data_IF_406501681508
#
_entry.id   IF_406501681508
#
_cell.length_a   1.000
_cell.length_b   1.000
_cell.length_c   1.000
_cell.angle_alpha   90.00
_cell.angle_beta   90.00
_cell.angle_gamma   90.00
#
_symmetry.space_group_name_H-M   'P 1'
#
loop_
_entity.id
_entity.type
_entity.pdbx_description
1 polymer ?
#
# COMPACT_ATOMS: atom_id res chain seq x y z
N UNK A 1 1.46 5.23 -8.14
CA UNK A 1 1.76 4.34 -7.90
C UNK A 1 2.41 3.30 -7.17
N UNK A 2 2.68 2.41 -6.65
CA UNK A 2 4.06 1.89 -6.10
C UNK A 2 3.29 0.45 -5.89
N UNK A 3 4.14 -1.02 -6.09
CA UNK A 3 3.79 -2.24 -5.57
C UNK A 3 4.59 -2.34 -3.80
N UNK A 4 5.32 -2.94 -3.74
CA UNK A 4 6.32 -3.60 -2.43
C UNK A 4 7.85 -4.49 -2.98
N UNK A 5 8.62 -3.42 -2.71
CA UNK A 5 10.09 -3.43 -3.19
C UNK A 5 11.17 -2.48 -2.45
N UNK A 6 12.19 -3.25 -1.97
CA UNK A 6 13.73 -2.31 -1.81
C UNK A 6 14.25 -3.34 -2.21
N UNK A 7 15.44 -3.18 -2.36
CA UNK A 7 16.34 -4.46 -2.41
C UNK A 7 17.35 -4.74 -2.00
N UNK A 8 16.91 -6.31 -1.63
CA UNK A 8 17.44 -7.40 -0.59
C UNK A 8 18.72 -7.47 0.06
N UNK A 9 19.19 -7.61 1.15
CA UNK A 9 20.82 -7.36 1.84
C UNK A 9 21.82 -8.07 0.80
N UNK A 10 22.72 -6.51 -0.01
CA UNK A 10 23.63 -7.35 -1.10
C UNK A 10 22.85 -7.51 -2.24
N UNK A 11 21.75 -7.42 -2.35
CA UNK A 11 21.13 -7.18 -4.36
C UNK A 11 21.37 -5.91 -4.50
N UNK A 12 21.76 -5.81 -5.64
CA UNK A 12 21.80 -4.33 -6.59
C UNK A 12 20.74 -4.42 -7.41
N UNK A 13 20.92 -3.06 -7.79
CA UNK A 13 19.18 -2.25 -8.76
C UNK A 13 20.13 -3.00 -9.95
N UNK A 14 18.95 -3.83 -10.53
CA UNK A 14 19.42 -3.53 -12.26
C UNK A 14 19.13 -2.61 -12.75
N UNK A 15 20.27 -2.12 -14.33
CA UNK A 15 19.45 -1.11 -14.49
C UNK A 15 18.13 -1.29 -15.57
N UNK A 16 17.57 -0.39 -15.24
CA UNK A 16 15.80 0.30 -15.71
C UNK A 16 15.38 -0.07 -14.63
N UNK A 17 15.85 -0.69 -13.44
CA UNK A 17 14.46 -0.79 -12.29
C UNK A 17 14.89 0.11 -11.45
N UNK A 18 13.53 0.14 -10.45
CA UNK A 18 13.64 1.12 -9.81
C UNK A 18 12.72 0.32 -8.37
N UNK A 19 13.03 1.12 -7.13
CA UNK A 19 12.10 0.92 -5.96
C UNK A 19 11.13 1.37 -5.38
N UNK A 20 11.43 3.45 -5.99
CA UNK A 20 10.47 4.10 -6.00
C UNK A 20 8.79 3.55 -6.38
N UNK A 21 8.25 4.69 -6.59
CA UNK A 21 6.91 4.87 -7.49
C UNK A 21 7.31 4.84 -9.02
N UNK A 22 6.02 4.14 -9.87
CA UNK A 22 6.14 4.17 -11.65
C UNK A 22 6.31 5.55 -12.07
N UNK A 23 6.01 6.56 -11.50
CA UNK A 23 6.34 7.68 -11.67
C UNK A 23 7.84 7.79 -11.88
N UNK A 24 8.64 7.50 -11.12
CA UNK A 24 9.85 7.58 -11.07
C UNK A 24 10.78 7.19 -12.32
N UNK A 25 10.05 6.15 -13.01
CA UNK A 25 10.41 5.53 -14.44
C UNK A 25 10.25 6.32 -15.72
N UNK A 26 9.50 7.25 -15.92
CA UNK A 26 9.12 7.98 -16.77
C UNK A 26 9.96 8.65 -17.22
N UNK A 27 10.54 8.88 -18.67
CA UNK A 27 11.68 9.18 -18.94
C UNK A 27 11.37 10.71 -19.58
N UNK A 28 10.05 10.37 -20.54
CA UNK A 28 9.18 11.63 -21.38
C UNK A 28 7.56 11.89 -20.67
N UNK A 29 7.05 12.66 -20.67
CA UNK A 29 5.62 12.69 -21.10
C UNK A 29 5.29 13.92 -21.56
N UNK A 30 3.87 13.55 -22.36
CA UNK A 30 2.93 14.71 -23.16
C UNK A 30 1.74 15.09 -22.30
N UNK A 31 1.69 16.61 -21.98
CA UNK A 31 0.84 16.75 -21.62
C UNK A 31 0.16 18.03 -22.33
N UNK A 32 -1.70 18.53 -21.96
CA UNK A 32 -2.28 19.55 -22.05
C UNK A 32 -1.97 20.73 -21.25
N UNK A 33 -1.27 21.60 -21.90
CA UNK A 33 -0.74 23.01 -21.34
C UNK A 33 -1.35 24.12 -21.97
N UNK A 34 -1.25 24.84 -20.85
CA UNK A 34 -1.66 26.40 -22.02
C UNK A 34 -0.23 26.94 -22.14
N UNK A 35 -0.08 27.55 -23.43
CA UNK A 35 0.12 28.58 -24.18
C UNK A 35 0.04 30.09 -24.15
N UNK A 36 0.70 30.65 -23.45
CA UNK A 36 0.32 32.62 -23.53
C UNK A 36 0.56 32.79 -24.48
N UNK A 37 1.81 32.22 -25.46
CA UNK A 37 2.16 33.15 -26.95
C UNK A 37 0.98 32.60 -27.69
N UNK A 38 0.24 31.62 -27.77
CA UNK A 38 -0.91 31.14 -28.84
C UNK A 38 -2.03 31.25 -28.16
N UNK A 39 -2.40 31.81 -27.08
CA UNK A 39 -3.73 32.45 -26.01
C UNK A 39 -4.64 30.78 -26.37
N UNK A 40 -4.25 29.49 -25.93
CA UNK A 40 -4.92 28.23 -26.51
C UNK A 40 -4.32 27.02 -25.51
N UNK A 41 -4.60 26.43 -25.26
CA UNK A 41 -4.11 24.63 -24.88
C UNK A 41 -3.65 24.03 -26.10
N UNK A 42 -2.23 23.70 -26.08
CA UNK A 42 -1.55 22.26 -26.51
C UNK A 42 -1.15 21.15 -25.80
N UNK A 43 -1.07 20.24 -26.83
CA UNK A 43 0.19 19.18 -26.42
C UNK A 43 1.27 19.74 -26.18
N UNK A 44 2.42 19.58 -25.47
CA UNK A 44 3.66 19.71 -24.94
C UNK A 44 3.97 18.20 -24.20
N UNK A 45 5.17 17.94 -24.89
CA UNK A 45 6.17 16.82 -24.25
C UNK A 45 7.03 17.40 -23.91
N UNK A 46 7.74 16.92 -22.64
CA UNK A 46 8.40 17.62 -21.80
C UNK A 46 9.89 16.59 -21.67
N UNK A 47 10.64 16.42 -21.38
CA UNK A 47 11.49 15.44 -20.92
C UNK A 47 11.50 15.60 -20.00
N UNK A 48 12.68 14.53 -19.05
CA UNK A 48 12.59 14.30 -17.54
C UNK A 48 13.55 15.19 -16.67
N UNK A 49 14.55 15.73 -17.90
CA UNK A 49 15.63 16.37 -17.20
C UNK A 49 14.70 18.15 -17.14
N UNK A 50 13.44 18.00 -17.89
CA UNK A 50 12.96 19.55 -17.62
C UNK A 50 12.25 20.04 -16.36
N UNK A 51 12.42 20.91 -15.68
CA UNK A 51 11.47 21.24 -14.48
C UNK A 51 10.19 20.68 -14.35
N UNK A 52 9.01 21.35 -15.19
CA UNK A 52 8.12 21.39 -15.74
C UNK A 52 7.34 19.67 -15.75
N UNK A 53 8.47 18.71 -15.87
CA UNK A 53 8.45 17.50 -15.67
C UNK A 53 8.08 17.07 -14.77
N UNK A 54 8.83 17.20 -13.08
CA UNK A 54 9.15 17.27 -11.79
C UNK A 54 7.75 17.20 -11.29
N UNK A 55 6.66 18.44 -11.95
CA UNK A 55 5.41 18.32 -10.86
C UNK A 55 4.11 17.35 -12.11
N UNK A 56 4.18 17.07 -13.08
CA UNK A 56 3.74 16.87 -13.79
C UNK A 56 4.20 14.97 -13.94
N UNK A 57 5.14 14.65 -13.18
CA UNK A 57 5.25 13.05 -12.52
C UNK A 57 4.34 12.34 -11.77
N UNK A 58 3.76 13.27 -10.76
CA UNK A 58 2.60 13.69 -9.49
C UNK A 58 2.22 14.49 -9.61
N UNK A 59 0.95 14.62 -10.39
CA UNK A 59 0.29 15.72 -10.67
C UNK A 59 -1.34 16.06 -10.02
N UNK A 60 -1.92 14.55 -8.94
CA UNK A 60 -2.74 14.73 -8.89
C UNK A 60 -4.60 14.73 -9.13
N UNK A 61 -4.08 14.75 -10.34
CA UNK A 61 -5.52 15.24 -11.51
C UNK A 61 -5.28 16.67 -11.49
N UNK A 62 -4.58 17.89 -11.47
CA UNK A 62 -4.43 18.98 -12.05
C UNK A 62 -3.92 19.40 -13.11
N UNK A 63 -3.46 18.46 -13.79
CA UNK A 63 -3.04 18.55 -15.51
C UNK A 63 -3.69 16.61 -15.80
N UNK A 64 -3.62 17.02 -17.03
CA UNK A 64 -4.09 16.02 -18.43
C UNK A 64 -2.99 15.47 -18.85
N UNK A 65 -2.33 14.08 -18.68
CA UNK A 65 -0.70 13.24 -19.22
C UNK A 65 -1.60 12.58 -20.48
N UNK A 66 -1.17 12.59 -22.02
CA UNK A 66 -1.98 11.64 -22.59
C UNK A 66 -1.19 10.75 -22.84
N UNK A 67 0.35 10.99 -22.58
CA UNK A 67 1.12 10.05 -23.19
C UNK A 67 2.31 9.91 -22.12
N UNK A 68 2.93 9.22 -21.92
CA UNK A 68 4.52 8.65 -20.76
C UNK A 68 5.00 7.83 -21.83
N UNK A 69 6.70 8.18 -21.89
CA UNK A 69 7.38 7.11 -21.85
C UNK A 69 7.96 6.56 -20.67
N UNK A 70 8.02 5.49 -20.30
CA UNK A 70 8.76 4.83 -18.88
C UNK A 70 9.96 3.88 -19.90
N UNK A 71 10.91 4.29 -19.16
CA UNK A 71 12.06 2.97 -18.81
C UNK A 71 11.85 1.79 -17.87
N UNK A 72 11.91 0.69 -18.89
CA UNK A 72 11.54 -0.74 -18.33
C UNK A 72 13.18 -1.31 -18.29
N UNK A 73 13.43 -2.50 -17.21
CA UNK A 73 14.54 -3.29 -16.85
C UNK A 73 14.14 -4.73 -17.82
N UNK A 74 15.10 -5.56 -17.50
CA UNK A 74 15.08 -6.46 -17.80
C UNK A 74 14.09 -7.51 -17.06
N UNK A 75 13.28 -8.50 -17.58
CA UNK A 75 12.08 -9.00 -16.73
C UNK A 75 13.15 -9.68 -15.88
N UNK A 76 12.35 -10.34 -14.35
CA UNK A 76 13.05 -11.68 -13.18
C UNK A 76 11.84 -11.79 -13.20
N UNK A 77 12.25 -13.78 -13.26
CA UNK A 77 11.51 -14.59 -12.09
C UNK A 77 11.71 -14.31 -10.74
N UNK A 78 10.73 -14.41 -10.53
CA UNK A 78 10.29 -14.49 -9.05
C UNK A 78 9.87 -15.83 -8.43
N UNK A 79 9.94 -15.69 -7.15
CA UNK A 79 9.27 -16.97 -5.93
C UNK A 79 8.28 -15.60 -5.37
N UNK A 80 6.98 -16.62 -5.09
CA UNK A 80 6.21 -16.03 -4.21
C UNK A 80 5.66 -16.81 -3.27
N UNK A 81 6.03 -16.91 -2.10
CA UNK A 81 5.76 -17.66 -0.76
C UNK A 81 4.81 -16.74 0.22
N UNK A 82 3.96 -17.47 0.83
CA UNK A 82 2.60 -16.94 1.31
C UNK A 82 2.75 -18.09 3.03
N UNK A 83 3.28 -17.21 4.23
CA UNK A 83 3.26 -17.57 5.30
C UNK A 83 2.10 -17.12 6.37
N UNK A 84 1.53 -18.19 6.83
CA UNK A 84 -0.08 -18.05 7.77
C UNK A 84 0.07 -18.82 9.27
N UNK A 85 1.73 -18.89 9.27
CA UNK A 85 2.10 -19.40 10.93
C UNK A 85 3.12 -18.71 11.23
N UNK A 86 3.26 -17.49 11.49
CA UNK A 86 3.85 -16.22 11.94
C UNK A 86 2.91 -15.81 12.31
N UNK A 87 2.45 -15.34 14.15
CA UNK A 87 1.59 -14.53 14.84
C UNK A 87 2.25 -13.40 14.48
N UNK A 88 1.20 -12.05 14.76
CA UNK A 88 1.56 -10.28 14.86
C UNK A 88 2.39 -10.26 15.74
N UNK A 89 2.29 -10.93 17.08
CA UNK A 89 3.55 -10.46 17.92
C UNK A 89 4.56 -11.11 17.79
N UNK A 90 5.02 -11.53 16.53
CA UNK A 90 6.64 -12.50 16.29
C UNK A 90 6.83 -11.41 15.26
N UNK A 91 6.47 -11.30 14.32
CA UNK A 91 6.31 -10.76 12.81
C UNK A 91 6.04 -9.16 12.54
N UNK A 92 5.75 -8.47 14.16
CA UNK A 92 5.84 -7.56 14.27
C UNK A 92 6.47 -6.90 15.55
N UNK A 93 7.14 -8.02 15.85
CA UNK A 93 7.56 -7.26 17.62
C UNK A 93 8.71 -6.42 17.35
N UNK A 94 8.33 -5.35 18.61
CA UNK A 94 9.25 -4.68 18.65
C UNK A 94 11.00 -4.75 18.82
N UNK A 95 11.52 -3.66 18.18
CA UNK A 95 13.55 -3.88 17.96
C UNK A 95 14.08 -4.63 18.92
N UNK A 96 14.11 -4.27 20.47
CA UNK A 96 14.21 -5.12 21.43
C UNK A 96 14.14 -6.76 21.61
N UNK A 97 12.77 -6.98 21.19
CA UNK A 97 12.41 -8.16 21.34
C UNK A 97 12.66 -8.56 19.95
N UNK A 98 13.36 -8.87 18.96
CA UNK A 98 12.75 -9.27 17.63
C UNK A 98 14.23 -10.23 17.67
N UNK A 99 14.82 -10.41 18.27
CA UNK A 99 16.07 -11.21 18.28
C UNK A 99 15.20 -13.11 18.23
N UNK A 100 16.51 -13.32 16.80
CA UNK A 100 15.33 -14.60 16.32
C UNK A 100 14.33 -14.62 16.12
N UNK A 101 13.46 -14.11 15.97
CA UNK A 101 12.26 -13.99 15.52
C UNK A 101 12.02 -13.83 13.96
N UNK A 102 10.92 -14.25 13.49
CA UNK A 102 10.62 -13.87 11.82
C UNK A 102 9.92 -12.56 11.94
N UNK A 103 11.04 -11.82 12.21
CA UNK A 103 10.07 -10.19 11.60
C UNK A 103 10.27 -9.64 10.38
N UNK A 104 9.28 -8.83 10.11
CA UNK A 104 8.73 -8.33 8.64
C UNK A 104 10.38 -7.75 8.14
N UNK A 105 10.91 -6.96 8.94
CA UNK A 105 12.41 -6.40 8.32
C UNK A 105 13.59 -7.33 8.34
N UNK A 106 13.16 -8.59 8.77
CA UNK A 106 14.48 -9.75 8.56
C UNK A 106 14.04 -10.86 6.69
N UNK A 107 12.58 -10.42 6.73
CA UNK A 107 11.56 -10.66 5.58
C UNK A 107 12.12 -9.92 4.31
N UNK A 108 12.06 -8.62 4.83
CA UNK A 108 12.63 -7.28 4.02
C UNK A 108 13.89 -7.66 3.30
N UNK A 109 15.08 -7.80 4.59
CA UNK A 109 16.24 -7.91 4.30
C UNK A 109 16.91 -8.86 3.59
N UNK A 110 16.29 -10.15 3.65
CA UNK A 110 16.57 -11.88 3.38
C UNK A 110 15.55 -11.49 1.48
N UNK A 111 15.02 -10.62 1.40
CA UNK A 111 14.30 -10.84 0.30
C UNK A 111 13.95 -9.79 -0.89
N UNK A 112 13.42 -8.69 -0.06
CA UNK A 112 13.73 -7.20 -0.49
C UNK A 112 11.98 -6.65 -0.81
N UNK A 113 11.39 -7.53 -1.04
CA UNK A 113 9.94 -7.67 -0.87
C UNK A 113 9.00 -8.38 -0.03
N UNK A 114 8.26 -7.76 0.42
CA UNK A 114 7.38 -8.30 1.36
C UNK A 114 5.96 -7.31 1.73
N UNK A 115 4.87 -7.91 2.42
CA UNK A 115 3.56 -7.62 2.16
C UNK A 115 3.15 -8.30 3.02
N UNK A 116 2.54 -7.50 4.47
CA UNK A 116 1.52 -8.85 5.59
C UNK A 116 0.04 -8.16 4.93
N UNK A 117 -1.01 -9.11 5.10
CA UNK A 117 -1.98 -8.82 5.27
C UNK A 117 -2.68 -9.23 6.49
N UNK A 118 -2.94 -8.35 7.61
CA UNK A 118 -3.56 -8.82 8.52
C UNK A 118 -4.89 -8.67 9.08
N UNK A 119 -5.45 -9.62 8.74
CA UNK A 119 -7.31 -9.65 9.25
C UNK A 119 -7.73 -9.59 10.55
N UNK A 120 -8.57 -8.17 10.68
CA UNK A 120 -9.23 -7.63 11.95
C UNK A 120 -9.90 -8.49 12.98
N UNK A 121 -8.81 -8.73 14.41
CA UNK A 121 -9.31 -9.34 15.10
C UNK A 121 -8.51 -11.10 15.03
N UNK A 122 -7.93 -11.26 14.41
CA UNK A 122 -6.85 -12.36 13.83
C UNK A 122 -5.48 -12.37 14.72
N UNK A 123 -4.69 -13.66 14.81
CA UNK A 123 -3.76 -13.37 15.80
C UNK A 123 -2.26 -13.77 14.75
N UNK A 124 -2.79 -13.88 13.43
CA UNK A 124 -1.75 -14.31 11.91
C UNK A 124 -1.77 -13.64 10.76
N UNK A 125 -1.18 -12.90 10.88
CA UNK A 125 -1.34 -12.05 9.26
C UNK A 125 -0.84 -13.39 8.28
N UNK A 126 -1.49 -13.11 6.74
CA UNK A 126 -1.01 -13.71 5.53
C UNK A 126 0.47 -12.76 5.00
N UNK A 127 1.39 -13.41 5.62
CA UNK A 127 2.28 -12.92 4.79
C UNK A 127 3.53 -13.31 3.53
N UNK A 128 2.84 -12.31 2.60
CA UNK A 128 3.67 -12.71 1.24
C UNK A 128 5.29 -12.21 0.88
N UNK A 129 5.79 -13.08 0.29
CA UNK A 129 7.28 -12.90 0.27
C UNK A 129 7.86 -12.58 -1.14
N UNK A 130 8.68 -12.23 -2.06
CA UNK A 130 9.00 -12.15 -2.83
C UNK A 130 10.20 -11.99 -2.91
N UNK A 131 11.19 -13.25 -4.03
CA UNK A 131 12.72 -13.03 -3.86
C UNK A 131 12.85 -13.73 -5.33
N UNK A 132 13.87 -12.56 -6.08
CA UNK A 132 14.46 -13.27 -6.95
C UNK A 132 14.97 -14.30 -7.25
N UNK A 133 14.36 -15.14 -8.07
CA UNK A 133 14.84 -16.86 -8.33
C UNK A 133 14.82 -17.14 -10.13
N UNK A 134 16.39 -16.88 -10.53
CA UNK A 134 16.58 -17.20 -11.70
C UNK A 134 15.70 -18.48 -12.54
N UNK A 135 16.02 -19.53 -11.35
CA UNK A 135 15.90 -20.87 -11.29
C UNK A 135 13.62 -21.56 -10.61
N UNK A 136 13.08 -22.29 -10.72
CA UNK A 136 12.33 -22.31 -10.39
C UNK A 136 12.86 -23.72 -8.83
N UNK A 137 12.83 -23.18 -7.61
CA UNK A 137 13.22 -24.17 -6.56
C UNK A 137 12.23 -25.21 -6.65
N UNK A 138 13.16 -26.05 -5.81
CA UNK A 138 11.77 -27.54 -5.81
C UNK A 138 10.92 -26.89 -4.82
N UNK A 139 9.56 -27.86 -5.28
CA UNK A 139 8.38 -27.30 -4.35
C UNK A 139 7.56 -26.22 -4.89
N UNK A 140 8.26 -25.25 -5.80
CA UNK A 140 7.64 -23.92 -6.01
C UNK A 140 6.67 -24.47 -7.21
N UNK A 141 5.25 -24.03 -7.46
CA UNK A 141 3.96 -24.07 -8.58
C UNK A 141 5.01 -23.15 -9.39
N UNK A 142 4.66 -23.72 -10.72
CA UNK A 142 5.05 -22.76 -11.91
C UNK A 142 3.61 -22.42 -12.35
N UNK A 143 4.21 -20.60 -12.58
CA UNK A 143 2.83 -20.06 -12.68
C UNK A 143 3.00 -19.17 -14.05
N UNK A 144 2.65 -19.08 -15.01
CA UNK A 144 2.52 -18.57 -16.58
C UNK A 144 1.68 -17.30 -16.70
N UNK A 145 0.38 -16.36 -15.62
CA UNK A 145 -0.32 -15.80 -16.06
C UNK A 145 -0.83 -15.37 -14.62
N UNK A 146 -1.08 -14.02 -14.07
CA UNK A 146 -1.59 -12.81 -13.17
C UNK A 146 -2.49 -13.59 -12.16
N UNK A 147 -2.57 -12.76 -11.01
CA UNK A 147 -3.88 -13.16 -10.33
C UNK A 147 -3.89 -14.41 -9.67
N UNK A 148 -2.96 -14.91 -9.41
CA UNK A 148 -2.77 -16.51 -8.61
C UNK A 148 -3.53 -16.81 -7.35
N UNK A 149 -4.61 -15.96 -6.78
CA UNK A 149 -4.99 -15.85 -5.75
C UNK A 149 -6.88 -16.10 -5.54
N UNK A 150 -7.58 -16.78 -6.41
CA UNK A 150 -8.41 -16.88 -6.97
C UNK A 150 -9.68 -16.95 -5.87
N UNK A 151 -9.54 -17.55 -4.81
CA UNK A 151 -10.21 -16.94 -3.30
C UNK A 151 -10.26 -15.93 -2.49
N UNK A 152 -9.24 -14.74 -3.10
CA UNK A 152 -9.58 -13.45 -3.12
C UNK A 152 -10.43 -12.86 -3.45
N UNK A 153 -10.01 -13.25 -5.09
CA UNK A 153 -10.72 -12.47 -6.05
C UNK A 153 -11.61 -12.96 -6.44
N UNK A 154 -12.33 -14.43 -5.98
CA UNK A 154 -14.14 -14.25 -5.71
C UNK A 154 -14.53 -14.95 -4.44
N UNK A 155 -15.38 -14.22 -3.94
CA UNK A 155 -15.34 -14.83 -2.36
C UNK A 155 -16.80 -15.97 -2.67
N UNK A 156 -16.50 -17.47 -2.24
CA UNK A 156 -17.53 -18.30 -1.66
C UNK A 156 -18.81 -17.44 -1.77
N UNK A 157 -19.92 -17.77 -1.42
CA UNK A 157 -21.33 -17.40 -1.19
C UNK A 157 -21.56 -17.19 -0.02
N UNK A 158 -21.29 -18.01 1.14
CA UNK A 158 -21.01 -17.79 2.55
C UNK A 158 -20.59 -16.59 3.36
N UNK A 159 -19.53 -16.80 2.94
CA UNK A 159 -18.53 -15.48 2.94
C UNK A 159 -19.01 -14.22 2.35
N UNK A 160 -20.10 -14.38 1.49
CA UNK A 160 -20.38 -13.06 0.44
C UNK A 160 -21.63 -12.75 1.31
N UNK A 161 -22.18 -13.78 1.59
CA UNK A 161 -23.40 -13.27 2.57
C UNK A 161 -23.07 -13.28 4.02
N UNK A 162 -22.16 -13.49 4.34
CA UNK A 162 -21.59 -12.85 5.91
C UNK A 162 -21.25 -11.26 5.60
N UNK A 163 -20.51 -10.92 4.43
CA UNK A 163 -20.20 -9.21 3.94
C UNK A 163 -21.36 -8.60 3.91
N UNK A 164 -22.57 -9.01 3.11
CA UNK A 164 -23.79 -8.34 3.14
C UNK A 164 -24.38 -8.50 4.40
N UNK A 165 -24.44 -9.16 5.63
CA UNK A 165 -25.06 -9.14 6.88
C UNK A 165 -24.31 -7.87 6.93
N UNK A 166 -22.88 -7.60 7.07
CA UNK A 166 -22.09 -6.54 7.90
C UNK A 166 -22.91 -5.52 7.35
N UNK A 167 -22.78 -5.18 5.91
CA UNK A 167 -23.16 -3.67 5.41
C UNK A 167 -24.72 -3.50 5.75
N UNK A 168 -25.69 -4.48 6.55
CA UNK A 168 -27.08 -4.43 6.16
C UNK A 168 -27.20 -3.99 8.28
N UNK A 169 -26.08 -4.26 8.73
CA UNK A 169 -26.06 -3.87 9.89
C UNK A 169 -25.28 -4.90 11.08
N UNK A 170 -25.27 -6.17 10.54
CA UNK A 170 -24.43 -6.96 11.69
C UNK A 170 -22.82 -6.44 11.96
N UNK A 171 -23.00 -5.60 12.21
CA UNK A 171 -21.29 -5.17 12.48
C UNK A 171 -20.53 -5.98 13.72
N UNK A 172 -21.06 -6.34 14.15
CA UNK A 172 -20.52 -7.24 15.66
C UNK A 172 -20.30 -8.36 15.27
N UNK A 173 -20.59 -8.66 13.68
CA UNK A 173 -19.93 -9.72 12.76
C UNK A 173 -18.16 -9.86 12.54
N UNK A 174 -18.15 -8.60 13.00
CA UNK A 174 -16.29 -8.28 12.33
C UNK A 174 -15.40 -9.16 12.89
N UNK A 175 -15.06 -9.69 13.93
CA UNK A 175 -14.24 -10.66 14.42
C UNK A 175 -14.96 -11.94 13.61
N UNK A 176 -15.82 -12.47 13.56
CA UNK A 176 -16.09 -13.48 12.91
C UNK A 176 -15.90 -13.74 11.03
N UNK A 177 -16.09 -12.14 10.50
CA UNK A 177 -15.63 -12.32 9.50
C UNK A 177 -13.95 -12.27 9.32
N UNK A 178 -13.71 -11.34 10.07
CA UNK A 178 -11.63 -11.81 10.31
C UNK A 178 -11.53 -12.87 9.97
N UNK A 179 -11.96 -13.75 11.21
CA UNK A 179 -11.79 -15.07 11.43
C UNK A 179 -11.81 -16.14 9.95
N UNK A 180 -13.01 -16.01 9.51
CA UNK A 180 -13.23 -16.42 8.15
C UNK A 180 -12.55 -15.90 6.91
N UNK A 181 -12.18 -14.54 6.93
CA UNK A 181 -11.05 -14.25 5.82
C UNK A 181 -9.96 -15.20 5.90
N UNK A 182 -9.37 -14.99 7.41
CA UNK A 182 -7.98 -15.53 7.49
C UNK A 182 -8.07 -17.03 7.29
N UNK A 183 -8.76 -18.03 7.90
CA UNK A 183 -8.98 -19.18 7.42
C UNK A 183 -9.30 -19.71 6.00
N UNK A 184 -10.20 -19.13 5.38
CA UNK A 184 -9.97 -19.36 3.38
C UNK A 184 -8.92 -18.72 3.04
N UNK A 185 -8.33 -18.13 3.46
CA UNK A 185 -6.61 -17.88 3.12
C UNK A 185 -5.68 -19.08 3.44
N UNK A 186 -5.84 -19.58 4.70
CA UNK A 186 -4.67 -20.47 5.09
C UNK A 186 -5.29 -21.73 4.40
N UNK A 187 -6.46 -22.12 4.63
CA UNK A 187 -6.86 -23.32 3.77
C UNK A 187 -6.56 -23.84 2.15
N UNK A 188 -6.94 -22.34 1.34
CA UNK A 188 -6.65 -22.06 0.08
C UNK A 188 -4.96 -22.48 -0.22
N UNK A 189 -4.75 -21.66 0.65
CA UNK A 189 -2.76 -21.71 0.22
C UNK A 189 -2.23 -22.54 0.88
N UNK A 190 -2.65 -23.46 1.73
CA UNK A 190 -1.82 -24.33 2.45
C UNK A 190 -1.91 -25.55 2.90
N UNK A 191 -3.59 -26.08 2.55
CA UNK A 191 -4.77 -27.36 2.78
C UNK A 191 -4.91 -27.30 3.92
N UNK A 192 -4.25 -26.73 5.15
CA UNK A 192 -4.44 -26.83 6.53
C UNK A 192 -6.04 -26.86 6.89
N UNK A 193 -6.30 -27.29 7.08
CA UNK A 193 -7.86 -27.26 7.48
C UNK A 193 -8.12 -27.60 8.98
N UNK A 194 -6.87 -27.57 9.81
CA UNK A 194 -6.78 -28.08 11.42
C UNK A 194 -7.70 -26.55 12.35
N UNK A 195 -7.05 -25.53 12.07
CA UNK A 195 -8.18 -24.50 12.70
C UNK A 195 -9.30 -24.77 12.75
N UNK A 196 -9.83 -24.83 11.20
CA UNK A 196 -11.24 -25.14 10.74
C UNK A 196 -12.00 -25.72 11.11
N UNK A 197 -11.66 -27.22 12.09
CA UNK A 197 -12.22 -28.06 12.76
C UNK A 197 -11.96 -27.83 13.71
N UNK A 198 -11.17 -27.17 14.59
CA UNK A 198 -10.90 -26.65 15.55
C UNK A 198 -12.36 -25.55 16.25
N UNK A 199 -12.60 -24.07 15.06
CA UNK A 199 -13.56 -23.48 15.56
C UNK A 199 -14.73 -23.77 16.10
N UNK A 200 -15.65 -22.73 16.43
CA UNK A 200 -16.80 -22.71 16.76
C UNK A 200 -17.55 -23.38 15.70
N UNK A 201 -18.89 -23.15 16.23
CA UNK A 201 -20.05 -23.41 14.94
C UNK A 201 -20.23 -22.44 13.63
N UNK A 202 -20.20 -21.13 13.72
CA UNK A 202 -20.55 -20.11 13.16
C UNK A 202 -19.81 -20.01 11.75
N UNK A 203 -17.95 -20.45 12.38
CA UNK A 203 -17.03 -20.70 11.45
C UNK A 203 -17.41 -21.93 10.37
N UNK A 204 -17.48 -22.83 11.37
CA UNK A 204 -17.68 -24.31 9.98
C UNK A 204 -19.18 -24.13 9.74
N UNK A 205 -20.26 -23.55 10.04
CA UNK A 205 -21.74 -22.77 9.27
C UNK A 205 -21.32 -22.22 7.40
N UNK A 206 -20.71 -21.48 7.91
CA UNK A 206 -19.67 -20.57 6.54
C UNK A 206 -18.54 -21.02 5.71
N UNK A 207 -17.12 -22.10 6.70
CA UNK A 207 -16.59 -23.01 5.82
C UNK A 207 -16.95 -24.11 5.36
N UNK A 208 -18.03 -24.95 5.34
CA UNK A 208 -18.52 -26.32 5.03
C UNK A 208 -17.64 -27.05 4.10
N UNK A 209 -18.01 -28.12 3.88
CA UNK A 209 -17.19 -29.49 3.08
C UNK A 209 -17.10 -28.21 2.03
N UNK A 210 -18.25 -28.36 0.70
CA UNK A 210 -18.54 -27.73 -0.35
C UNK A 210 -17.40 -26.68 -0.52
N UNK A 211 -17.52 -25.85 0.32
CA UNK A 211 -16.21 -24.33 0.15
C UNK A 211 -14.83 -25.06 0.27
N UNK A 212 -14.77 -25.97 1.69
CA UNK A 212 -13.35 -26.09 1.77
C UNK A 212 -13.44 -26.91 0.24
N UNK A 213 -13.68 -28.00 -0.17
CA UNK A 213 -13.55 -28.56 -1.41
C UNK A 213 -13.14 -27.90 -2.67
N UNK A 214 -14.23 -26.99 -2.82
CA UNK A 214 -13.75 -25.70 -3.96
C UNK A 214 -12.38 -24.94 -3.96
N UNK A 215 -12.14 -24.35 -2.38
CA UNK A 215 -10.67 -24.15 -2.30
C UNK A 215 -9.52 -24.64 -2.44
N UNK A 216 -9.63 -25.90 -2.33
CA UNK A 216 -8.86 -26.78 -2.45
C UNK A 216 -8.68 -27.54 -4.22
N UNK A 217 -9.72 -27.24 -4.90
CA UNK A 217 -9.59 -28.35 -6.18
C UNK A 217 -8.68 -27.68 -6.69
N UNK A 218 -7.86 -25.90 -6.72
CA UNK A 218 -7.31 -25.71 -8.24
C UNK A 218 -5.80 -26.19 -7.17
N UNK A 219 -5.36 -26.31 -6.31
CA UNK A 219 -4.32 -27.24 -5.56
C UNK A 219 -3.60 -26.29 -5.34
N UNK A 220 -2.70 -26.17 -3.95
CA UNK A 220 -1.84 -25.63 -3.23
C UNK A 220 -1.37 -24.29 -3.55
N UNK A 221 -1.23 -22.93 -3.26
CA UNK A 221 -0.63 -22.16 -3.88
C UNK A 221 0.28 -21.03 -2.82
N UNK A 222 0.76 -21.64 -1.75
CA UNK A 222 1.39 -20.99 -0.59
C UNK A 222 2.99 -21.04 -1.48
N UNK A 223 3.61 -21.54 -2.32
CA UNK A 223 4.86 -21.41 -2.79
C UNK A 223 4.77 -20.91 -4.73
N UNK A 224 4.64 -20.25 -5.03
CA UNK A 224 4.74 -20.15 -6.45
C UNK A 224 5.79 -19.00 -6.99
N UNK A 225 6.09 -19.54 -8.26
CA UNK A 225 7.50 -18.80 -9.47
C UNK A 225 6.93 -18.56 -10.14
N UNK A 226 7.37 -17.94 -10.99
CA UNK A 226 7.19 -17.13 -12.65
C UNK A 226 7.75 -15.76 -12.71
N UNK A 227 7.56 -15.21 -13.90
CA UNK A 227 7.52 -14.12 -14.51
C UNK A 227 7.33 -13.35 -13.71
N UNK A 228 8.02 -11.85 -13.73
CA UNK A 228 7.00 -11.04 -12.38
C UNK A 228 5.96 -10.76 -12.82
N UNK A 229 5.42 -10.18 -13.63
CA UNK A 229 4.18 -9.70 -13.73
C UNK A 229 2.97 -10.72 -13.37
N UNK A 230 3.50 -11.78 -13.50
CA UNK A 230 2.43 -13.02 -13.15
C UNK A 230 1.98 -13.20 -11.36
N UNK A 231 3.96 -12.63 -10.48
CA UNK A 231 3.47 -12.64 -9.12
C UNK A 231 2.96 -11.10 -8.50
N UNK A 232 3.46 -10.22 -9.22
CA UNK A 232 3.32 -8.95 -8.78
C UNK A 232 1.80 -8.60 -9.17
N UNK A 233 0.62 -8.88 -9.93
CA UNK A 233 -0.49 -8.59 -10.29
C UNK A 233 -1.46 -9.57 -9.65
N UNK A 234 -2.01 -9.70 -8.19
CA UNK A 234 -2.21 -10.40 -7.62
C UNK A 234 -4.06 -9.64 -7.06
N UNK A 235 -4.05 -8.83 -7.48
CA UNK A 235 -5.70 -8.52 -6.99
C UNK A 235 -6.28 -7.92 -8.19
N UNK A 236 -7.42 -8.78 -8.31
CA UNK A 236 -8.62 -8.76 -9.64
C UNK A 236 -9.77 -7.42 -8.88
N UNK A 237 -10.28 -6.40 -9.74
CA UNK A 237 -11.52 -6.07 -9.53
C UNK A 237 -12.62 -6.24 -9.01
N UNK A 238 -12.76 -7.63 -9.09
CA UNK A 238 -13.65 -8.48 -8.33
C UNK A 238 -13.22 -8.69 -6.92
N UNK A 239 -12.72 -8.50 -6.30
CA UNK A 239 -12.10 -8.84 -4.57
C UNK A 239 -13.52 -7.86 -3.75
N UNK A 240 -13.41 -8.36 -2.59
CA UNK A 240 -14.12 -7.38 -1.68
C UNK A 240 -13.88 -5.78 -1.77
N UNK A 241 -15.15 -4.98 -2.04
CA UNK A 241 -15.12 -3.79 -2.13
C UNK A 241 -15.34 -3.01 -1.07
N UNK A 242 -13.97 -2.64 -0.58
CA UNK A 242 -13.67 -1.58 0.38
C UNK A 242 -13.12 -0.63 0.62
N UNK A 243 -13.36 0.42 1.82
CA UNK A 243 -12.34 1.80 1.39
C UNK A 243 -11.44 1.56 2.12
N UNK A 244 -10.26 2.25 1.95
CA UNK A 244 -9.19 2.30 2.90
C UNK A 244 -8.15 3.89 3.10
N UNK A 245 -7.97 4.00 4.51
CA UNK A 245 -6.83 4.81 4.41
C UNK A 245 -5.48 4.52 3.99
N UNK A 246 -4.46 5.60 3.59
CA UNK A 246 -3.20 4.96 3.14
C UNK A 246 -1.78 6.10 4.11
N UNK A 247 -0.66 5.63 4.65
CA UNK A 247 0.16 6.61 4.94
C UNK A 247 1.60 6.13 3.87
N UNK A 248 2.30 6.49 4.08
CA UNK A 248 3.67 6.31 3.76
C UNK A 248 4.42 7.16 4.81
N UNK A 249 5.21 5.86 5.62
CA UNK A 249 6.11 6.67 7.03
C UNK A 249 7.28 6.25 6.40
N UNK A 250 8.40 7.78 5.78
CA UNK A 250 9.57 7.41 5.18
C UNK A 250 10.55 7.30 6.55
N UNK A 251 11.23 6.26 6.55
CA UNK A 251 12.40 6.16 7.75
C UNK A 251 13.60 5.75 7.25
N UNK A 252 14.54 5.84 7.91
CA UNK A 252 16.25 4.79 7.81
C UNK A 252 15.57 3.51 7.28
N UNK A 253 16.46 2.39 6.61
CA UNK A 253 15.89 0.98 6.66
C UNK A 253 15.95 0.26 7.97
N UNK A 254 16.59 0.77 9.07
CA UNK A 254 17.39 0.40 9.89
C UNK A 254 15.64 0.29 11.23
N UNK A 255 14.98 1.13 10.91
CA UNK A 255 13.86 1.95 11.86
C UNK A 255 12.15 1.28 10.98
N UNK A 256 12.67 0.50 9.93
CA UNK A 256 11.77 -0.22 9.76
C UNK A 256 10.77 -0.99 10.63
N UNK A 257 10.87 -2.07 11.48
CA UNK A 257 10.98 -3.05 11.93
C UNK A 257 10.48 -1.98 13.78
N UNK A 258 10.75 -0.95 13.69
CA UNK A 258 10.48 0.13 14.93
C UNK A 258 9.14 0.46 14.31
N UNK A 259 8.99 1.27 12.93
CA UNK A 259 7.78 2.09 13.02
C UNK A 259 6.55 0.77 13.15
N UNK A 260 7.04 -0.15 12.08
CA UNK A 260 5.86 -1.43 12.19
C UNK A 260 5.70 -2.04 13.66
N UNK A 261 6.52 -2.10 14.79
CA UNK A 261 6.16 -2.74 15.94
C UNK A 261 4.58 -1.61 16.72
N UNK A 262 5.43 -0.25 16.46
CA UNK A 262 4.49 0.96 16.86
C UNK A 262 3.18 0.69 16.84
N UNK A 263 3.04 0.94 15.22
CA UNK A 263 1.87 0.66 14.45
C UNK A 263 0.76 -0.56 15.19
N UNK A 264 1.45 -1.63 15.10
CA UNK A 264 0.95 -2.97 15.61
C UNK A 264 0.31 -2.86 17.10
N UNK A 265 1.34 -2.17 18.01
CA UNK A 265 0.86 -2.30 19.15
C UNK A 265 -0.72 -1.15 19.35
N UNK A 266 -0.31 -0.16 18.61
CA UNK A 266 -1.21 1.21 18.75
C UNK A 266 -2.87 0.15 18.28
N UNK A 267 -2.70 -0.31 17.02
CA UNK A 267 -3.92 -0.63 16.26
C UNK A 267 -4.75 -1.77 17.08
N UNK A 268 -3.77 -2.69 17.82
CA UNK A 268 -4.67 -3.70 18.98
C UNK A 268 -5.26 -3.01 19.93
N UNK A 269 -4.46 -2.12 20.82
CA UNK A 269 -4.97 -1.54 21.38
C UNK A 269 -6.10 -0.84 21.04
N UNK A 270 -6.50 0.30 19.87
CA UNK A 270 -7.08 0.67 19.43
C UNK A 270 -8.65 -0.12 18.98
N UNK A 271 -8.30 -1.10 18.98
CA UNK A 271 -9.04 -2.14 17.86
C UNK A 271 -9.76 -3.30 19.36
N UNK A 272 -9.08 -3.38 20.36
CA UNK A 272 -9.33 -3.58 21.33
C UNK A 272 -10.49 -2.74 22.48
N UNK A 273 -10.07 -1.36 22.52
CA UNK A 273 -10.99 -0.69 22.76
C UNK A 273 -12.44 0.18 22.49
N UNK A 274 -12.32 -0.22 21.14
CA UNK A 274 -13.42 -0.21 20.04
C UNK A 274 -14.44 -1.16 20.61
N UNK A 275 -13.75 -2.58 20.56
CA UNK A 275 -14.67 -3.55 20.76
C UNK A 275 -15.33 -3.93 22.31
N UNK A 276 -14.35 -3.09 22.67
CA UNK A 276 -14.71 -3.20 24.57
C UNK A 276 -16.10 -2.13 24.26
N UNK A 277 -16.69 -1.30 23.85
CA UNK A 277 -17.51 -0.41 23.58
C UNK A 277 -18.66 -1.46 22.37
N UNK A 278 -18.68 -2.32 21.91
CA UNK A 278 -19.45 -2.97 21.57
C UNK A 278 -19.62 -2.39 20.19
N UNK A 279 -18.53 -1.67 19.35
CA UNK A 279 -18.07 -0.62 18.26
C UNK A 279 -17.14 -1.55 17.48
N UNK A 280 -17.39 -1.50 15.87
CA UNK A 280 -16.42 -2.86 15.07
C UNK A 280 -16.16 -1.92 13.60
N UNK A 281 -15.33 -0.76 14.37
CA UNK A 281 -15.16 0.32 13.02
C UNK A 281 -14.74 -0.62 12.01
N UNK A 282 -13.75 -1.67 12.15
CA UNK A 282 -12.86 -2.50 10.96
C UNK A 282 -13.21 -3.73 10.74
N UNK A 283 -13.61 -4.27 9.23
CA UNK A 283 -14.01 -5.50 9.48
C UNK A 283 -13.21 -5.88 7.84
N UNK A 284 -12.27 -5.22 7.49
CA UNK A 284 -11.27 -5.79 6.75
C UNK A 284 -9.69 -6.28 7.16
N UNK A 285 -9.00 -5.35 6.93
CA UNK A 285 -7.75 -6.13 7.16
C UNK A 285 -6.59 -4.68 7.50
N UNK A 286 -5.45 -5.13 7.90
CA UNK A 286 -4.47 -3.92 7.69
C UNK A 286 -3.87 -4.48 6.65
N UNK A 287 -3.07 -3.64 6.29
CA UNK A 287 -2.02 -3.89 4.80
C UNK A 287 -0.53 -3.05 4.85
N UNK A 288 0.32 -3.70 5.63
CA UNK A 288 1.51 -3.45 5.55
C UNK A 288 2.76 -4.02 4.39
N UNK A 289 2.98 -2.88 3.84
CA UNK A 289 3.92 -2.98 2.30
C UNK A 289 5.09 -2.14 2.46
N UNK A 290 6.28 -2.36 1.95
CA UNK A 290 7.51 -1.56 2.09
C UNK A 290 8.02 -1.11 0.95
N UNK A 291 8.45 -0.07 0.30
CA UNK A 291 9.47 0.46 -0.67
C UNK A 291 10.53 1.19 -0.46
N UNK A 292 11.04 1.30 -1.82
CA UNK A 292 12.48 2.73 -1.53
C UNK A 292 11.68 3.73 -1.51
N UNK A 293 12.40 4.87 -1.59
CA UNK A 293 12.20 6.12 -2.47
C UNK A 293 12.21 6.64 -3.79
N UNK A 294 12.00 7.53 -4.15
CA UNK A 294 11.96 7.95 -5.20
C UNK A 294 13.76 8.57 -5.88
N UNK A 295 14.12 7.81 -6.22
CA UNK A 295 15.66 7.84 -6.71
C UNK A 295 15.75 7.85 -8.23
N UNK A 296 16.10 9.29 -8.68
CA UNK A 296 15.86 10.18 -9.80
C UNK A 296 16.76 9.37 -10.92
N UNK A 297 17.71 8.86 -10.62
CA UNK A 297 18.34 8.16 -11.43
C UNK A 297 18.45 6.64 -11.75
N UNK A 298 16.91 6.26 -11.41
CA UNK A 298 16.23 4.72 -12.00
C UNK A 298 15.95 5.26 -13.43
N UNK A 299 15.18 6.24 -13.70
CA UNK A 299 15.18 7.13 -15.39
C UNK A 299 15.72 6.81 -16.73
N UNK A 300 17.55 6.54 -15.47
CA UNK A 300 18.42 6.93 -16.90
C UNK A 300 18.69 8.45 -17.29
N UNK A 301 17.65 9.01 -16.92
CA UNK A 301 18.07 10.34 -18.15
C UNK A 301 19.17 11.39 -17.33
N UNK A 302 20.30 11.89 -17.58
CA UNK A 302 20.80 12.84 -16.83
C UNK A 302 20.00 14.01 -16.14
N UNK A 303 20.26 14.54 -15.05
CA UNK A 303 19.85 15.72 -14.56
C UNK A 303 18.32 15.72 -13.83
N UNK A 304 17.81 14.35 -14.41
CA UNK A 304 16.53 14.06 -13.81
C UNK A 304 16.19 14.33 -12.03
N UNK A 305 15.14 14.93 -11.73
CA UNK A 305 14.74 15.11 -10.17
C UNK A 305 13.80 14.18 -9.77
N UNK A 306 13.36 13.98 -8.38
CA UNK A 306 12.24 12.98 -8.47
C UNK A 306 10.95 13.84 -8.41
N UNK A 307 9.91 13.01 -8.39
CA UNK A 307 8.71 14.13 -8.36
C UNK A 307 8.38 14.49 -7.64
N UNK A 308 7.49 15.92 -7.28
CA UNK A 308 7.76 17.20 -6.42
C UNK A 308 6.35 16.70 -5.40
N UNK A 309 6.13 15.96 -6.12
CA UNK A 309 4.21 15.42 -4.93
C UNK A 309 4.30 14.02 -5.08
N UNK A 310 5.85 13.50 -4.88
CA UNK A 310 5.38 11.78 -4.89
C UNK A 310 5.37 11.88 -3.19
N UNK A 311 4.75 10.79 -2.41
CA UNK A 311 4.47 10.86 -1.38
C UNK A 311 6.04 9.77 -0.77
N UNK A 312 6.33 9.42 -1.54
CA UNK A 312 8.05 8.94 -1.13
C UNK A 312 9.17 9.65 -1.73
N UNK A 313 9.09 10.95 -1.89
CA UNK A 313 9.96 11.63 -2.60
C UNK A 313 11.30 11.69 -1.86
N UNK A 314 12.49 11.87 -1.75
CA UNK A 314 13.12 11.95 -0.45
C UNK A 314 13.14 13.16 0.43
N UNK A 315 13.82 13.03 1.06
CA UNK A 315 14.61 14.13 2.27
C UNK A 315 15.70 14.82 2.08
N UNK A 316 15.82 15.99 1.36
CA UNK A 316 16.89 16.44 1.17
C UNK A 316 17.76 16.75 2.69
N UNK A 317 17.64 17.26 3.51
CA UNK A 317 17.79 17.10 4.89
C UNK A 317 17.97 15.87 5.93
N UNK A 318 17.60 14.59 5.41
CA UNK A 318 17.60 13.43 5.85
C UNK A 318 18.36 12.36 4.92
N UNK A 319 19.41 12.24 4.28
CA UNK A 319 19.97 11.58 3.43
C UNK A 319 19.94 9.60 3.78
N UNK A 320 19.86 9.81 5.25
CA UNK A 320 19.87 8.64 5.77
C UNK A 320 18.41 8.17 5.35
N UNK A 321 17.68 8.22 5.46
CA UNK A 321 15.99 8.22 5.22
C UNK A 321 15.92 7.38 3.66
N UNK A 322 15.61 6.24 3.26
CA UNK A 322 15.89 5.36 2.45
C UNK A 322 14.44 4.29 2.22
N UNK A 323 13.15 4.43 2.81
CA UNK A 323 12.49 3.41 2.87
C UNK A 323 10.94 3.79 3.39
N UNK A 324 10.25 3.78 2.61
CA UNK A 324 9.23 4.20 2.97
C UNK A 324 8.05 2.68 3.63
N UNK A 325 7.45 2.74 4.67
CA UNK A 325 6.63 1.93 5.08
C UNK A 325 5.48 2.08 5.15
N UNK A 326 4.88 1.35 3.98
CA UNK A 326 2.88 1.88 3.46
C UNK A 326 2.18 1.36 4.80
N UNK A 327 1.46 1.55 5.23
CA UNK A 327 0.31 1.37 6.33
C UNK A 327 -0.97 1.98 6.24
N UNK A 328 -1.65 0.57 5.44
CA UNK A 328 -3.14 0.69 5.07
C UNK A 328 -4.10 -0.04 6.01
N UNK A 329 -5.25 0.64 5.87
CA UNK A 329 -6.77 -0.14 7.21
C UNK A 329 -7.68 -0.28 5.99
N UNK A 330 -8.45 -1.48 5.45
CA UNK A 330 -9.40 -1.48 4.86
C UNK A 330 -10.72 -1.93 5.82
N UNK A 331 -11.79 -1.43 5.32
CA UNK A 331 -12.94 -1.37 5.86
C UNK A 331 -14.31 -1.30 5.12
N UNK A 332 -15.16 -1.81 5.17
CA UNK A 332 -16.14 -2.04 4.56
C UNK A 332 -16.76 -0.69 4.64
N UNK A 333 -17.12 0.21 3.16
CA UNK A 333 -17.19 1.94 3.72
C UNK A 333 -18.20 2.47 4.32
N UNK A 334 -19.96 1.96 4.79
CA UNK A 334 -20.20 2.12 5.36
C UNK A 334 -20.62 1.30 6.57
N UNK A 335 -19.16 1.31 7.22
CA UNK A 335 -18.88 1.08 8.85
C UNK A 335 -18.92 2.16 9.92
N UNK A 336 -20.26 1.85 10.96
CA UNK A 336 -20.05 2.48 12.04
C UNK A 336 -18.60 2.96 12.58
N UNK A 337 -18.82 4.18 13.06
CA UNK A 337 -17.22 4.97 13.60
C UNK A 337 -16.19 4.66 13.13
N UNK A 338 -16.10 4.43 11.16
CA UNK A 338 -15.01 3.85 10.55
C UNK A 338 -13.81 4.97 10.52
N UNK A 339 -14.78 6.32 10.19
CA UNK A 339 -13.96 7.60 10.34
C UNK A 339 -13.39 8.17 11.22
N UNK A 340 -13.90 8.15 12.19
CA UNK A 340 -13.12 8.58 13.93
C UNK A 340 -12.11 7.60 13.87
N UNK A 341 -12.28 5.96 13.95
CA UNK A 341 -10.90 4.90 13.81
C UNK A 341 -10.10 5.65 12.72
N UNK A 342 -10.26 5.74 12.10
CA UNK A 342 -8.86 6.54 11.06
C UNK A 342 -8.27 7.60 11.09
N UNK A 343 -9.39 8.36 11.75
CA UNK A 343 -8.94 10.24 12.39
C UNK A 343 -8.13 9.37 13.33
N UNK A 344 -8.34 8.37 14.51
CA UNK A 344 -7.22 8.39 15.30
C UNK A 344 -5.83 7.43 15.08
N UNK A 345 -6.09 7.02 14.01
CA UNK A 345 -4.90 6.23 13.39
C UNK A 345 -3.96 7.16 12.69
N UNK A 346 -4.81 8.26 11.92
CA UNK A 346 -4.28 9.41 11.29
C UNK A 346 -3.21 10.01 12.41
N UNK A 347 -3.65 10.40 13.95
CA UNK A 347 -3.50 11.26 14.40
C UNK A 347 -1.84 10.33 14.55
N UNK A 348 -2.06 9.07 15.51
CA UNK A 348 -0.87 8.51 16.00
C UNK A 348 0.12 8.42 14.79
N UNK A 349 -0.15 8.20 14.01
CA UNK A 349 1.32 8.43 12.44
C UNK A 349 0.98 10.10 12.57
N UNK A 350 1.00 11.11 12.51
CA UNK A 350 1.44 12.26 12.53
C UNK A 350 2.28 12.63 13.96
N UNK A 351 2.00 11.98 15.08
CA UNK A 351 2.76 12.25 15.93
C UNK A 351 3.84 11.27 16.65
N UNK A 352 3.73 10.09 15.37
CA UNK A 352 5.73 9.56 15.59
C UNK A 352 6.52 10.63 15.76
N UNK A 353 7.75 9.83 16.33
CA UNK A 353 9.08 10.53 16.36
C UNK A 353 9.47 11.36 15.06
N UNK A 354 8.94 12.62 14.82
CA UNK A 354 10.00 13.24 13.57
C UNK A 354 11.05 13.31 13.73
N UNK A 355 12.22 13.03 14.41
CA UNK A 355 13.77 12.51 14.41
C UNK A 355 13.79 11.44 13.22
N UNK A 356 12.87 10.49 13.43
CA UNK A 356 12.84 8.95 12.95
C UNK A 356 11.96 8.34 11.82
N UNK A 357 11.29 9.57 11.60
CA UNK A 357 9.96 9.17 10.63
C UNK A 357 9.44 11.04 10.36
N UNK A 358 9.08 10.37 8.60
CA UNK A 358 8.10 11.27 7.99
C UNK A 358 6.84 10.65 7.68
N UNK A 359 5.83 11.16 7.91
CA UNK A 359 4.56 10.91 7.28
C UNK A 359 3.92 11.11 6.10
N UNK A 360 3.78 10.99 5.17
CA UNK A 360 2.74 11.48 3.94
C UNK A 360 1.92 10.41 3.62
N UNK A 361 0.38 10.97 3.03
CA UNK A 361 -0.62 10.42 2.54
C UNK A 361 -0.46 9.93 1.45
N UNK A 362 -1.36 8.53 1.86
CA UNK A 362 -0.89 7.86 -0.05
C UNK A 362 -2.16 8.33 -0.86
N UNK A 363 -1.76 9.07 -1.70
CA UNK A 363 -2.46 9.99 -2.34
C UNK A 363 -4.09 9.49 -3.05
N UNK A 364 -3.67 8.23 -3.45
CA UNK A 364 -5.10 7.86 -3.53
C UNK A 364 -6.46 6.50 -2.84
N UNK A 365 -5.95 7.41 -1.29
CA UNK A 365 -6.46 6.20 -0.38
C UNK A 365 -7.25 7.37 0.15
N UNK A 366 -7.82 7.18 1.28
CA UNK A 366 -8.28 8.23 2.55
C UNK A 366 -7.19 8.92 3.46
N UNK A 367 -7.38 10.01 3.50
CA UNK A 367 -6.62 10.70 4.69
C UNK A 367 -7.60 12.18 5.01
N UNK A 368 -6.80 13.06 5.76
CA UNK A 368 -7.36 14.25 6.81
C UNK A 368 -8.99 14.07 7.21
N UNK A 369 -9.22 12.83 7.72
CA UNK A 369 -9.96 12.02 8.92
C UNK A 369 -10.85 13.53 9.53
N UNK A 370 -11.70 13.98 9.57
CA UNK A 370 -12.81 14.15 10.56
C UNK A 370 -13.84 12.89 11.22
N UNK A 371 -14.34 12.92 12.06
CA UNK A 371 -15.16 11.59 12.64
C UNK A 371 -16.15 11.50 11.38
N UNK A 372 -16.54 12.20 10.43
CA UNK A 372 -17.34 11.92 9.87
C UNK A 372 -17.33 11.78 8.32
N UNK A 373 -16.00 12.10 7.71
CA UNK A 373 -15.44 11.91 6.53
C UNK A 373 -13.95 11.88 6.26
N UNK A 374 -13.81 11.32 5.32
CA UNK A 374 -12.27 11.17 4.73
C UNK A 374 -12.15 12.59 4.06
N UNK A 375 -11.19 13.02 3.55
CA UNK A 375 -10.64 14.51 2.81
C UNK A 375 -11.28 15.34 3.14
N UNK A 376 -11.36 15.54 4.36
CA UNK A 376 -12.07 16.62 5.06
C UNK A 376 -11.42 17.29 6.41
N UNK A 377 -10.63 17.14 6.79
CA UNK A 377 -9.66 17.79 8.13
C UNK A 377 -8.77 19.02 7.20
N UNK A 378 -9.44 20.58 7.98
CA UNK A 378 -9.01 21.32 7.37
C UNK A 378 -7.65 21.80 7.71
N UNK A 379 -7.18 21.10 8.27
CA UNK A 379 -5.60 21.35 9.27
C UNK A 379 -4.69 20.81 8.47
N UNK A 380 -5.28 19.50 8.38
CA UNK A 380 -4.61 18.82 7.43
C UNK A 380 -4.55 18.73 6.20
N UNK A 381 -5.23 18.74 5.60
CA UNK A 381 -5.53 19.54 3.62
C UNK A 381 -4.31 20.87 3.83
N UNK A 382 -4.75 22.08 4.92
CA UNK A 382 -3.70 23.10 4.56
C UNK A 382 -2.88 23.18 5.33
N UNK A 383 -2.26 22.59 6.11
CA UNK A 383 -0.97 22.65 7.16
C UNK A 383 0.18 21.76 6.76
N UNK A 384 -0.61 20.28 7.27
CA UNK A 384 0.15 19.21 7.51
C UNK A 384 0.78 18.46 6.28
N UNK A 385 -0.53 18.12 5.33
CA UNK A 385 0.16 17.69 4.21
C UNK A 385 0.72 18.70 3.73
N UNK A 386 0.59 20.00 3.01
CA UNK A 386 1.72 21.09 2.50
C UNK A 386 3.28 20.59 3.13
N UNK A 387 3.18 20.56 4.23
CA UNK A 387 4.56 21.47 5.21
C UNK A 387 5.25 19.78 5.34
N UNK A 388 4.53 18.94 5.27
CA UNK A 388 5.18 17.60 4.96
C UNK A 388 6.03 16.73 3.50
N UNK A 389 5.58 18.05 2.41
CA UNK A 389 6.40 17.97 1.14
C UNK A 389 7.12 19.29 1.25
N UNK A 390 7.31 20.35 1.70
CA UNK A 390 8.33 21.37 2.35
C UNK A 390 9.25 20.82 3.24
N UNK A 391 8.67 20.03 4.15
CA UNK A 391 9.99 19.35 5.02
C UNK A 391 11.12 18.96 4.30
N UNK A 392 12.08 19.70 5.22
CA UNK A 392 13.94 19.44 4.75
C UNK A 392 14.27 20.22 3.57
N UNK A 393 13.63 21.86 3.22
CA UNK A 393 13.75 22.10 2.37
C UNK A 393 13.99 21.96 0.24
N UNK A 394 14.01 23.01 -0.17
CA UNK A 394 14.66 22.54 -1.45
C UNK A 394 13.15 22.61 -2.27
N UNK A 395 12.83 22.34 -3.96
CA UNK A 395 11.83 22.57 -4.85
C UNK A 395 11.00 21.33 -3.94
N UNK A 396 9.49 21.33 -4.14
CA UNK A 396 8.46 20.66 -3.71
C UNK A 396 7.16 21.36 -3.78
N UNK A 397 6.22 21.14 -2.77
CA UNK A 397 4.68 21.98 -2.54
C UNK A 397 4.98 23.02 -3.62
N UNK A 398 5.57 24.03 -3.38
CA UNK A 398 5.59 25.12 -3.87
C UNK A 398 5.61 25.42 -5.12
N UNK A 399 6.69 24.62 -5.44
CA UNK A 399 6.95 24.59 -6.74
C UNK A 399 6.42 23.88 -7.83
N UNK A 400 5.70 22.85 -7.42
CA UNK A 400 4.94 22.14 -7.88
C UNK A 400 2.92 22.61 -8.15
N UNK A 401 2.84 23.47 -7.01
CA UNK A 401 1.86 24.00 -7.06
C UNK A 401 1.90 25.23 -8.21
N UNK A 402 2.73 26.15 -8.17
CA UNK A 402 2.92 27.40 -8.95
C UNK A 402 3.10 26.34 -10.34
N UNK A 403 3.70 25.49 -11.07
CA UNK A 403 3.66 25.10 -11.84
C UNK A 403 2.78 24.74 -12.38
N UNK A 404 1.99 23.53 -11.75
CA UNK A 404 1.21 23.04 -12.34
C UNK A 404 -0.16 24.19 -12.68
N UNK A 405 -0.62 25.41 -11.71
CA UNK A 405 -1.07 26.33 -12.09
C UNK A 405 -0.54 27.45 -13.40
N UNK A 406 0.63 27.80 -13.32
CA UNK A 406 1.24 28.19 -14.76
C UNK A 406 1.05 27.16 -16.13
N UNK A 407 0.77 26.15 -15.92
CA UNK A 407 0.15 25.13 -17.32
C UNK A 407 -1.43 25.27 -17.40
N UNK A 408 -1.98 25.48 -16.22
CA UNK A 408 -3.50 25.58 -16.34
C UNK A 408 -3.71 26.83 -15.54
N UNK A 409 -4.14 28.08 -16.24
CA UNK A 409 -4.25 29.10 -15.20
C UNK A 409 -5.62 29.14 -15.51
N UNK A 410 -6.12 28.21 -16.29
CA UNK A 410 -8.12 28.64 -16.05
C UNK A 410 -8.87 27.32 -15.20
N UNK A 411 -7.70 26.82 -14.45
CA UNK A 411 -8.35 25.46 -13.73
C UNK A 411 -9.19 24.88 -14.79
N UNK A 412 -8.72 24.12 -15.65
CA UNK A 412 -9.54 23.41 -16.88
C UNK A 412 -9.87 22.17 -16.29
N UNK A 413 -8.63 21.81 -15.70
CA UNK A 413 -8.48 20.17 -15.39
C UNK A 413 -8.27 20.65 -14.00
N UNK A 414 -9.43 20.69 -13.26
CA UNK A 414 -9.64 20.52 -11.36
C UNK A 414 -11.10 20.13 -11.11
N UNK A 415 -10.83 20.36 -9.69
CA UNK A 415 -12.06 19.49 -9.17
C UNK A 415 -12.36 20.65 -7.51
N UNK A 416 -13.37 20.97 -7.02
CA UNK A 416 -13.39 21.68 -5.95
C UNK A 416 -12.19 21.17 -4.64
N UNK A 417 -12.45 20.11 -4.64
CA UNK A 417 -11.81 19.23 -3.61
C UNK A 417 -9.51 19.53 -4.04
N UNK A 418 -9.36 18.94 -5.36
CA UNK A 418 -8.02 20.18 -5.93
C UNK A 418 -7.47 21.26 -5.66
N UNK A 419 -8.56 22.22 -5.72
CA UNK A 419 -7.91 23.70 -5.35
C UNK A 419 -7.99 23.95 -4.19
N UNK A 420 -9.10 23.39 -3.37
CA UNK A 420 -8.61 23.55 -2.12
C UNK A 420 -7.33 22.86 -1.35
N UNK A 421 -7.01 22.06 -1.85
CA UNK A 421 -5.69 21.33 -1.44
C UNK A 421 -4.28 22.49 -2.21
N UNK A 422 -4.06 22.41 -3.36
CA UNK A 422 -3.33 22.84 -4.13
C UNK A 422 -3.49 24.48 -4.34
N UNK A 423 -3.15 25.15 -3.50
CA UNK A 423 -2.96 26.49 -2.90
C UNK A 423 -2.22 26.82 -3.11
#
# INVERSE_FOLDING_TARGET
GHGTAVPATGESTPPGHGYGSLSNLVTELTAVVWDEAAGRYVLRTVGRAEPDCDALLVHLGRSLVTEAVLRVGADQNLRCRSLLDIPAAELFAAPADAAGKRTLAGFVDASGRAEAIWFAFTDKPWLKVWSVAPRRPLGSRAVDEPYNYPFSDSLPEPVARLAGSLVSGAWASAPLFGQVQYLLAKVALTGDITDVLLSGDLVREVLTGDVLTHLLAGGLRSDLWGASRNLLQYIRPTTLRETANGYAVLVRRADLQWVVSRFADFYRTLLAEYAARGEYPVNGQVEIRVTGLEDPSACGVPGARPPLLSAVRPRPDRPDVDTAVWIDILSLPSTPALHRFYREVEQFLFALDGDRATVRAEWSKGWAYTDTAAWSDPDVLTHTVPASLRAGGGPGWDEAVATLERLDPHHVVSAPFIDNLLR
#
